data_IF_680118061375
#
_entry.id   IF_680118061375
#
_cell.length_a   1.000
_cell.length_b   1.000
_cell.length_c   1.000
_cell.angle_alpha   90.00
_cell.angle_beta   90.00
_cell.angle_gamma   90.00
#
_symmetry.space_group_name_H-M   'P 1'
#
loop_
_entity.id
_entity.type
_entity.pdbx_description
1 polymer ?
2 polymer ?
3 non-polymer ?
#
# COMPACT_ATOMS: atom_id res chain seq x y z
N UNK A 2 17.04 7.04 -8.26
CA UNK A 2 18.21 6.49 -7.50
C UNK A 2 17.78 5.23 -6.76
N UNK A 3 17.87 4.09 -7.44
CA UNK A 3 17.50 2.81 -6.83
C UNK A 3 18.70 2.17 -6.16
N UNK A 4 18.64 2.05 -4.84
CA UNK A 4 19.73 1.45 -4.07
C UNK A 4 19.57 -0.06 -4.02
N UNK A 5 20.65 -0.75 -3.68
CA UNK A 5 20.62 -2.21 -3.60
C UNK A 5 19.52 -2.67 -2.63
N UNK A 6 19.36 -1.92 -1.55
CA UNK A 6 18.34 -2.25 -0.55
C UNK A 6 16.94 -2.15 -1.17
N UNK A 7 16.71 -1.09 -1.93
CA UNK A 7 15.41 -0.89 -2.58
C UNK A 7 15.13 -2.01 -3.57
N UNK A 8 16.15 -2.36 -4.36
CA UNK A 8 15.99 -3.41 -5.36
C UNK A 8 15.65 -4.73 -4.67
N UNK A 9 16.36 -5.02 -3.58
CA UNK A 9 16.12 -6.25 -2.83
C UNK A 9 14.69 -6.26 -2.30
N UNK A 10 14.19 -5.08 -1.93
CA UNK A 10 12.84 -4.98 -1.40
C UNK A 10 11.84 -5.41 -2.44
N UNK A 11 12.03 -4.96 -3.68
CA UNK A 11 11.13 -5.34 -4.77
C UNK A 11 11.15 -6.84 -4.99
N UNK A 12 12.36 -7.40 -5.04
CA UNK A 12 12.49 -8.83 -5.28
C UNK A 12 11.72 -9.62 -4.21
N UNK A 13 11.89 -9.23 -2.96
CA UNK A 13 11.21 -9.90 -1.87
C UNK A 13 9.72 -9.58 -1.87
N UNK A 14 9.41 -8.28 -1.98
CA UNK A 14 8.02 -7.85 -2.00
C UNK A 14 7.29 -8.41 -3.21
N UNK A 15 7.90 -8.28 -4.37
CA UNK A 15 7.30 -8.78 -5.60
C UNK A 15 7.05 -10.28 -5.51
N UNK A 16 8.07 -11.01 -5.03
CA UNK A 16 7.95 -12.45 -4.90
C UNK A 16 6.79 -12.82 -3.97
N UNK A 17 6.56 -11.97 -2.98
CA UNK A 17 5.46 -12.21 -2.03
C UNK A 17 4.11 -12.04 -2.71
N UNK A 18 3.99 -11.01 -3.53
CA UNK A 18 2.74 -10.75 -4.22
C UNK A 18 2.49 -11.81 -5.30
N UNK A 19 3.56 -12.16 -6.02
CA UNK A 19 3.46 -13.15 -7.08
C UNK A 19 3.55 -14.55 -6.48
N UNK A 20 2.40 -15.20 -6.32
CA UNK A 20 2.39 -16.55 -5.75
C UNK A 20 3.15 -17.53 -6.62
N UNK A 21 2.87 -17.50 -7.92
CA UNK A 21 3.55 -18.41 -8.85
C UNK A 21 5.00 -17.98 -9.05
N UNK A 22 5.26 -16.68 -8.92
CA UNK A 22 6.61 -16.16 -9.10
C UNK A 22 7.01 -16.16 -10.57
N UNK A 23 6.07 -15.78 -11.44
CA UNK A 23 6.34 -15.74 -12.87
C UNK A 23 7.02 -14.44 -13.26
N UNK A 24 7.22 -13.56 -12.27
CA UNK A 24 7.85 -12.27 -12.52
C UNK A 24 6.86 -11.27 -13.11
N UNK A 25 5.58 -11.58 -12.96
CA UNK A 25 4.52 -10.71 -13.47
C UNK A 25 3.34 -10.66 -12.51
N UNK A 26 2.68 -9.51 -12.45
CA UNK A 26 1.52 -9.36 -11.55
C UNK A 26 0.23 -9.36 -12.36
N UNK A 27 -0.63 -10.33 -12.08
CA UNK A 27 -1.91 -10.44 -12.78
C UNK A 27 -3.01 -9.67 -12.03
N UNK A 28 -4.17 -9.58 -12.65
CA UNK A 28 -5.29 -8.88 -12.05
C UNK A 28 -5.87 -9.68 -10.88
N UNK A 29 -5.91 -11.00 -11.05
CA UNK A 29 -6.44 -11.88 -10.02
C UNK A 29 -5.59 -11.80 -8.76
N UNK A 30 -4.27 -11.67 -8.94
CA UNK A 30 -3.37 -11.58 -7.80
C UNK A 30 -3.55 -10.25 -7.06
N UNK A 31 -3.33 -9.16 -7.77
CA UNK A 31 -3.46 -7.84 -7.17
C UNK A 31 -4.91 -7.60 -6.76
N UNK A 32 -5.84 -8.04 -7.59
CA UNK A 32 -7.25 -7.86 -7.31
C UNK A 32 -7.64 -8.56 -6.01
N UNK A 33 -7.14 -9.78 -5.83
CA UNK A 33 -7.45 -10.53 -4.62
C UNK A 33 -6.95 -9.78 -3.38
N UNK A 34 -5.71 -9.32 -3.45
CA UNK A 34 -5.12 -8.57 -2.33
C UNK A 34 -5.84 -7.24 -2.14
N UNK A 35 -6.12 -6.57 -3.25
CA UNK A 35 -6.79 -5.28 -3.20
C UNK A 35 -8.18 -5.42 -2.60
N UNK A 36 -8.77 -6.60 -2.70
CA UNK A 36 -10.09 -6.87 -2.14
C UNK A 36 -10.01 -7.26 -0.67
N UNK A 37 -8.95 -7.98 -0.31
CA UNK A 37 -8.78 -8.43 1.06
C UNK A 37 -8.74 -7.24 2.02
N UNK A 38 -8.53 -6.05 1.46
CA UNK A 38 -8.46 -4.85 2.28
C UNK A 38 -9.85 -4.46 2.78
N UNK A 39 -10.80 -5.38 2.64
CA UNK A 39 -12.16 -5.13 3.09
C UNK A 39 -12.92 -4.29 2.08
N UNK A 40 -12.33 -4.11 0.90
CA UNK A 40 -12.96 -3.31 -0.15
C UNK A 40 -13.51 -4.21 -1.24
N UNK A 41 -14.51 -3.71 -1.97
CA UNK A 41 -15.12 -4.48 -3.05
C UNK A 41 -15.29 -3.62 -4.30
N UNK A 42 -14.19 -3.21 -4.89
CA UNK A 42 -14.20 -2.38 -6.13
C UNK A 42 -14.51 -3.21 -7.37
N UNK A 43 -15.08 -2.57 -8.38
CA UNK A 43 -15.43 -3.27 -9.61
C UNK A 43 -14.20 -3.37 -10.52
N UNK A 44 -14.25 -4.31 -11.46
CA UNK A 44 -13.15 -4.51 -12.38
C UNK A 44 -12.80 -3.19 -13.07
N UNK A 45 -13.80 -2.35 -13.28
CA UNK A 45 -13.57 -1.06 -13.93
C UNK A 45 -12.55 -0.24 -13.13
N UNK A 46 -12.74 -0.17 -11.82
CA UNK A 46 -11.84 0.58 -10.97
C UNK A 46 -10.45 -0.06 -10.97
N UNK A 47 -10.41 -1.38 -10.86
CA UNK A 47 -9.14 -2.10 -10.84
C UNK A 47 -8.45 -2.01 -12.20
N UNK A 48 -9.17 -2.40 -13.25
CA UNK A 48 -8.63 -2.37 -14.59
C UNK A 48 -8.16 -0.96 -14.93
N UNK A 49 -8.97 0.04 -14.57
CA UNK A 49 -8.62 1.42 -14.84
C UNK A 49 -7.32 1.79 -14.14
N UNK A 50 -7.20 1.39 -12.88
CA UNK A 50 -6.00 1.68 -12.12
C UNK A 50 -4.79 1.00 -12.74
N UNK A 51 -4.97 -0.25 -13.16
CA UNK A 51 -3.88 -0.99 -13.77
C UNK A 51 -3.43 -0.32 -15.07
N UNK A 52 -4.41 0.07 -15.88
CA UNK A 52 -4.10 0.71 -17.16
C UNK A 52 -3.29 1.98 -16.91
N UNK A 53 -3.66 2.73 -15.89
CA UNK A 53 -2.94 3.95 -15.55
C UNK A 53 -1.53 3.64 -15.08
N UNK A 54 -1.35 2.46 -14.50
CA UNK A 54 -0.04 2.05 -14.01
C UNK A 54 0.71 1.26 -15.07
N UNK A 55 -0.03 0.65 -15.99
CA UNK A 55 0.56 -0.12 -17.07
C UNK A 55 0.94 0.81 -18.22
N UNK A 56 2.22 1.15 -18.30
CA UNK A 56 2.71 2.03 -19.35
C UNK A 56 2.47 1.43 -20.72
N UNK A 57 2.34 0.10 -20.80
CA UNK A 57 2.12 -0.57 -22.07
C UNK A 57 0.69 -1.11 -22.16
N UNK A 58 0.00 -1.20 -21.03
CA UNK A 58 -1.37 -1.71 -21.02
C UNK A 58 -1.44 -3.13 -21.55
N UNK A 59 -0.54 -3.99 -21.07
CA UNK A 59 -0.52 -5.38 -21.52
C UNK A 59 -1.48 -6.23 -20.70
N UNK A 60 -2.14 -5.60 -19.72
CA UNK A 60 -3.09 -6.32 -18.87
C UNK A 60 -2.44 -6.77 -17.57
N UNK A 61 -1.11 -6.69 -17.51
CA UNK A 61 -0.37 -7.09 -16.32
C UNK A 61 0.63 -6.02 -15.93
N UNK A 62 0.99 -5.97 -14.65
CA UNK A 62 1.94 -4.97 -14.16
C UNK A 62 3.27 -5.63 -13.79
N UNK A 63 4.35 -5.13 -14.40
CA UNK A 63 5.68 -5.67 -14.12
C UNK A 63 6.33 -4.88 -13.00
N UNK A 64 7.40 -5.42 -12.43
CA UNK A 64 8.11 -4.74 -11.36
C UNK A 64 8.40 -3.28 -11.75
N UNK A 65 9.02 -3.06 -12.88
CA UNK A 65 9.36 -1.69 -13.35
C UNK A 65 8.14 -0.76 -13.29
N UNK A 66 7.00 -1.27 -13.72
CA UNK A 66 5.77 -0.47 -13.72
C UNK A 66 5.41 -0.09 -12.29
N UNK A 67 5.57 -1.02 -11.36
CA UNK A 67 5.26 -0.75 -9.98
C UNK A 67 6.09 0.41 -9.46
N UNK A 68 7.35 0.44 -9.87
CA UNK A 68 8.23 1.51 -9.42
C UNK A 68 7.67 2.85 -9.86
N UNK A 69 7.23 2.93 -11.11
CA UNK A 69 6.66 4.16 -11.63
C UNK A 69 5.39 4.54 -10.86
N UNK A 70 4.54 3.54 -10.62
CA UNK A 70 3.31 3.77 -9.90
C UNK A 70 3.62 4.37 -8.52
N UNK A 71 4.68 3.87 -7.88
CA UNK A 71 5.05 4.32 -6.56
C UNK A 71 5.40 5.79 -6.60
N UNK A 72 6.14 6.17 -7.61
CA UNK A 72 6.54 7.57 -7.76
C UNK A 72 5.30 8.45 -7.86
N UNK A 73 4.25 7.94 -8.50
CA UNK A 73 3.02 8.71 -8.65
C UNK A 73 2.30 8.84 -7.31
N UNK A 74 2.08 7.71 -6.65
CA UNK A 74 1.40 7.71 -5.36
C UNK A 74 2.24 8.39 -4.29
N UNK A 75 3.56 8.28 -4.44
CA UNK A 75 4.48 8.90 -3.49
C UNK A 75 4.62 10.38 -3.76
N UNK A 76 4.56 10.76 -5.05
CA UNK A 76 4.69 12.16 -5.44
C UNK A 76 3.34 12.87 -5.34
N UNK A 77 2.28 12.16 -5.68
CA UNK A 77 0.93 12.73 -5.64
C UNK A 77 0.23 12.33 -4.35
N UNK A 78 0.98 11.76 -3.43
CA UNK A 78 0.42 11.33 -2.15
C UNK A 78 -0.48 12.42 -1.57
N UNK A 79 -0.34 13.63 -2.10
CA UNK A 79 -1.14 14.77 -1.64
C UNK A 79 -2.44 14.86 -2.42
N UNK A 80 -2.84 13.76 -3.05
CA UNK A 80 -4.08 13.73 -3.84
C UNK A 80 -5.27 13.38 -2.95
N UNK A 81 -6.31 14.18 -3.02
CA UNK A 81 -7.50 13.95 -2.22
C UNK A 81 -8.12 12.59 -2.55
N UNK A 82 -8.15 12.27 -3.84
CA UNK A 82 -8.72 10.99 -4.27
C UNK A 82 -7.93 9.82 -3.73
N UNK A 83 -6.61 9.92 -3.80
CA UNK A 83 -5.74 8.85 -3.32
C UNK A 83 -5.88 8.71 -1.80
N UNK A 84 -5.90 9.83 -1.11
CA UNK A 84 -6.03 9.82 0.34
C UNK A 84 -7.40 9.30 0.75
N UNK A 85 -8.44 9.77 0.07
CA UNK A 85 -9.80 9.36 0.37
C UNK A 85 -9.95 7.85 0.18
N UNK A 86 -9.39 7.34 -0.91
CA UNK A 86 -9.46 5.92 -1.21
C UNK A 86 -8.71 5.11 -0.16
N UNK A 87 -7.54 5.61 0.24
CA UNK A 87 -6.74 4.92 1.25
C UNK A 87 -7.43 4.97 2.61
N UNK A 88 -7.98 6.13 2.95
CA UNK A 88 -8.64 6.29 4.23
C UNK A 88 -9.82 5.34 4.37
N UNK A 89 -10.65 5.28 3.32
CA UNK A 89 -11.81 4.40 3.34
C UNK A 89 -11.37 2.93 3.40
N UNK A 90 -10.36 2.60 2.61
CA UNK A 90 -9.86 1.23 2.59
C UNK A 90 -9.29 0.85 3.95
N UNK A 91 -8.50 1.74 4.52
CA UNK A 91 -7.89 1.48 5.82
C UNK A 91 -8.96 1.33 6.88
N UNK A 92 -9.93 2.24 6.88
CA UNK A 92 -10.99 2.20 7.87
C UNK A 92 -12.12 1.28 7.41
N UNK A 93 -11.86 -0.01 7.43
CA UNK A 93 -12.86 -0.98 7.01
C UNK A 93 -14.12 -0.87 7.87
N UNK A 94 -13.93 -0.60 9.16
CA UNK A 94 -15.07 -0.47 10.06
C UNK A 94 -15.76 0.88 9.87
N UNK A 95 -15.14 1.77 9.11
CA UNK A 95 -15.72 3.09 8.85
C UNK A 95 -15.98 3.83 10.17
N UNK A 96 -15.12 3.60 11.16
CA UNK A 96 -15.26 4.25 12.45
C UNK A 96 -14.56 5.61 12.45
N UNK A 97 -13.74 5.84 11.43
CA UNK A 97 -13.01 7.10 11.33
C UNK A 97 -11.75 7.08 12.18
N UNK A 98 -11.39 5.91 12.69
CA UNK A 98 -10.20 5.76 13.51
C UNK A 98 -9.37 4.56 13.06
N UNK A 99 -8.07 4.77 12.92
CA UNK A 99 -7.18 3.68 12.48
C UNK A 99 -6.45 3.09 13.69
N UNK A 100 -6.65 1.79 13.90
CA UNK A 100 -6.02 1.09 15.01
C UNK A 100 -4.85 0.24 14.52
N UNK A 101 -4.08 -0.30 15.46
CA UNK A 101 -2.93 -1.13 15.12
C UNK A 101 -3.40 -2.45 14.51
N UNK A 102 -4.48 -3.00 15.03
CA UNK A 102 -5.01 -4.26 14.53
C UNK A 102 -5.52 -4.10 13.09
N UNK A 103 -6.22 -3.01 12.84
CA UNK A 103 -6.77 -2.74 11.51
C UNK A 103 -5.64 -2.49 10.52
N UNK A 104 -4.72 -1.60 10.89
CA UNK A 104 -3.61 -1.26 10.01
C UNK A 104 -2.76 -2.50 9.74
N UNK A 105 -2.38 -3.20 10.81
CA UNK A 105 -1.57 -4.40 10.66
C UNK A 105 -2.26 -5.38 9.71
N UNK A 106 -3.56 -5.49 9.82
CA UNK A 106 -4.31 -6.39 8.96
C UNK A 106 -4.21 -5.95 7.50
N UNK A 107 -4.21 -4.64 7.28
CA UNK A 107 -4.13 -4.12 5.92
C UNK A 107 -2.73 -4.24 5.36
N UNK A 108 -1.78 -3.58 6.00
CA UNK A 108 -0.39 -3.59 5.53
C UNK A 108 0.12 -5.02 5.39
N UNK A 109 -0.34 -5.90 6.28
CA UNK A 109 0.07 -7.30 6.25
C UNK A 109 -0.60 -8.04 5.09
N UNK A 110 -1.92 -7.89 4.97
CA UNK A 110 -2.67 -8.55 3.90
C UNK A 110 -2.00 -8.31 2.54
N UNK A 111 -0.92 -7.53 2.54
CA UNK A 111 -0.18 -7.24 1.33
C UNK A 111 0.85 -8.33 1.07
N UNK A 112 0.59 -9.53 1.58
CA UNK A 112 1.51 -10.64 1.36
C UNK A 112 2.79 -10.44 2.12
N UNK A 113 2.79 -9.50 3.07
CA UNK A 113 3.98 -9.22 3.87
C UNK A 113 3.68 -9.46 5.34
N UNK A 114 4.72 -9.82 6.10
CA UNK A 114 4.58 -10.08 7.53
C UNK A 114 5.24 -8.97 8.34
N UNK A 115 4.42 -8.11 8.94
CA UNK A 115 4.94 -7.00 9.75
C UNK A 115 4.68 -7.26 11.22
N UNK A 116 5.62 -6.85 12.07
CA UNK A 116 5.48 -7.05 13.51
C UNK A 116 4.66 -5.92 14.12
N UNK A 117 4.14 -6.16 15.32
CA UNK A 117 3.35 -5.16 16.01
C UNK A 117 4.12 -3.85 16.14
N UNK A 118 5.44 -3.95 16.13
CA UNK A 118 6.28 -2.76 16.25
C UNK A 118 6.15 -1.87 15.01
N UNK A 119 6.28 -2.47 13.84
CA UNK A 119 6.18 -1.71 12.60
C UNK A 119 4.89 -0.89 12.56
N UNK A 120 3.77 -1.56 12.73
CA UNK A 120 2.48 -0.88 12.72
C UNK A 120 2.45 0.20 13.79
N UNK A 121 2.96 -0.12 14.97
CA UNK A 121 2.97 0.83 16.07
C UNK A 121 3.77 2.06 15.69
N UNK A 122 4.86 1.85 14.95
CA UNK A 122 5.70 2.96 14.52
C UNK A 122 4.93 3.90 13.60
N UNK A 123 4.20 3.32 12.65
CA UNK A 123 3.43 4.13 11.71
C UNK A 123 2.36 4.95 12.45
N UNK A 124 1.60 4.28 13.32
CA UNK A 124 0.57 4.96 14.08
C UNK A 124 1.18 5.87 15.14
N UNK A 125 2.06 5.30 15.96
CA UNK A 125 2.69 6.07 17.03
C UNK A 125 3.26 7.38 16.47
N UNK A 126 3.88 7.29 15.30
CA UNK A 126 4.45 8.46 14.67
C UNK A 126 3.36 9.34 14.05
N UNK A 127 2.26 8.71 13.64
CA UNK A 127 1.15 9.44 13.04
C UNK A 127 0.21 9.99 14.10
N UNK A 128 0.21 9.37 15.27
CA UNK A 128 -0.65 9.80 16.36
C UNK A 128 -0.05 11.02 17.05
N UNK A 129 -0.58 12.18 16.71
CA UNK A 129 -0.10 13.43 17.30
C UNK A 129 -0.43 13.48 18.79
N UNK A 130 -1.63 13.03 19.16
CA UNK A 130 -2.04 13.04 20.56
C UNK A 130 -1.67 11.74 21.25
N UNK A 131 -1.21 10.76 20.47
CA UNK A 131 -0.82 9.47 21.04
C UNK A 131 -2.03 8.76 21.63
N UNK A 132 -3.19 8.96 21.03
CA UNK A 132 -4.42 8.34 21.52
C UNK A 132 -4.48 6.87 21.09
N UNK A 133 -3.43 6.42 20.41
CA UNK A 133 -3.38 5.04 19.94
C UNK A 133 -4.17 4.87 18.66
N UNK A 134 -4.70 5.97 18.13
CA UNK A 134 -5.49 5.93 16.91
C UNK A 134 -5.18 7.13 16.04
N UNK A 135 -5.23 6.94 14.72
CA UNK A 135 -4.95 8.02 13.78
C UNK A 135 -6.24 8.48 13.12
N UNK A 136 -6.51 9.78 13.20
CA UNK A 136 -7.72 10.35 12.62
C UNK A 136 -7.46 10.76 11.16
N UNK A 137 -8.53 11.13 10.47
CA UNK A 137 -8.40 11.54 9.07
C UNK A 137 -7.44 12.71 8.95
N UNK A 138 -7.56 13.67 9.85
CA UNK A 138 -6.68 14.84 9.82
C UNK A 138 -5.22 14.41 9.93
N UNK A 139 -4.94 13.51 10.86
CA UNK A 139 -3.59 13.01 11.05
C UNK A 139 -3.15 12.17 9.86
N UNK A 140 -4.10 11.47 9.25
CA UNK A 140 -3.81 10.63 8.10
C UNK A 140 -3.38 11.49 6.91
N UNK A 141 -4.13 12.55 6.67
CA UNK A 141 -3.84 13.45 5.56
C UNK A 141 -2.45 14.04 5.72
N UNK A 142 -2.13 14.49 6.92
CA UNK A 142 -0.82 15.08 7.20
C UNK A 142 0.28 14.04 6.98
N UNK A 143 0.02 12.81 7.39
CA UNK A 143 1.00 11.74 7.25
C UNK A 143 1.01 11.19 5.82
N UNK A 144 0.06 11.64 5.02
CA UNK A 144 -0.01 11.19 3.62
C UNK A 144 0.75 12.15 2.72
N UNK A 145 1.26 13.23 3.28
CA UNK A 145 2.01 14.22 2.49
C UNK A 145 3.50 14.03 2.69
N UNK A 146 3.88 13.34 3.76
CA UNK A 146 5.29 13.09 4.06
C UNK A 146 5.95 12.36 2.89
N UNK A 147 7.22 12.65 2.68
CA UNK A 147 7.97 12.01 1.58
C UNK A 147 8.35 10.58 1.97
N UNK B 1 -2.37 1.39 -4.93
CA UNK B 1 -1.26 0.42 -4.79
C UNK B 1 -0.31 0.90 -3.70
N UNK B 2 -0.39 2.18 -3.36
CA UNK B 2 0.45 2.75 -2.31
C UNK B 2 0.59 1.77 -1.14
N UNK B 3 -0.36 0.86 -1.03
CA UNK B 3 -0.32 -0.13 0.04
C UNK B 3 0.99 -0.91 0.02
N UNK B 4 1.41 -1.28 -1.17
CA UNK B 4 2.64 -2.04 -1.30
C UNK B 4 3.80 -1.25 -0.73
N UNK B 5 3.87 0.02 -1.07
CA UNK B 5 4.94 0.86 -0.56
C UNK B 5 4.84 0.98 0.96
N UNK B 6 3.63 1.14 1.45
CA UNK B 6 3.44 1.32 2.87
C UNK B 6 4.16 0.23 3.64
N UNK B 7 4.03 -1.00 3.17
CA UNK B 7 4.68 -2.13 3.84
C UNK B 7 6.20 -2.05 3.66
N UNK B 8 6.63 -1.65 2.46
CA UNK B 8 8.04 -1.56 2.18
C UNK B 8 8.71 -0.53 3.08
N UNK B 9 8.01 0.56 3.35
CA UNK B 9 8.58 1.61 4.20
C UNK B 9 8.92 1.07 5.57
N UNK B 10 7.96 0.41 6.21
CA UNK B 10 8.19 -0.14 7.53
C UNK B 10 9.12 -1.35 7.47
N UNK B 11 8.90 -2.18 6.44
CA UNK B 11 9.71 -3.38 6.27
C UNK B 11 11.18 -3.01 6.04
N UNK B 12 11.39 -1.92 5.30
CA UNK B 12 12.74 -1.47 5.00
C UNK B 12 13.48 -1.10 6.29
N UNK B 13 12.74 -0.51 7.23
CA UNK B 13 13.34 -0.11 8.50
C UNK B 13 13.68 -1.33 9.36
N UNK B 14 12.84 -2.36 9.28
CA UNK B 14 13.05 -3.58 10.05
C UNK B 14 14.36 -4.24 9.62
N UNK B 15 14.57 -4.32 8.31
CA UNK B 15 15.79 -4.93 7.79
C UNK B 15 17.02 -4.20 8.30
X LIG C 1 1.97 -13.93 -11.16
X LIG D 1 2.54 -3.95 -18.41
X LIG E 1 -11.08 1.79 11.33
X LIG F 1 -4.70 10.77 17.15
#
# INVERSE_FOLDING_TARGET
>A
DQLTEEQIAEFKEAFSLFDKDGDGTITTKELGTVMRSLGQNPTEAELQDMINEVDADGNGTIDFPEFLTMMARKMKDTDSEEEIREAFRVFDKDGNGYISAAELRHVMTNLGEKLTDEEVDEMIREADIDGDGQVNYEEFVQMMTAK
>B
AFIIWLARRLKKGKK
>C hetero
1 CA CA
>D hetero
1 CA CA
>E hetero
1 CA CA
>F hetero
1 CA CA
#
